data_IF_781232359555
#
_entry.id   IF_781232359555
#
_cell.length_a   1.000
_cell.length_b   1.000
_cell.length_c   1.000
_cell.angle_alpha   90.00
_cell.angle_beta   90.00
_cell.angle_gamma   90.00
#
_symmetry.space_group_name_H-M   'P 1'
#
loop_
_entity.id
_entity.type
_entity.pdbx_description
1 polymer ?
#
# COMPACT_ATOMS: atom_id res chain seq x y z
N UNK A 1 5.80 -7.51 -8.08
CA UNK A 1 4.58 -7.80 -8.75
C UNK A 1 5.42 -7.96 -10.15
N UNK A 2 6.40 -7.04 -10.58
CA UNK A 2 7.13 -7.21 -11.88
C UNK A 2 7.98 -8.60 -11.54
N UNK A 3 8.50 -8.75 -10.33
CA UNK A 3 9.51 -10.22 -9.88
C UNK A 3 8.43 -10.83 -10.29
N UNK A 4 7.73 -11.05 -9.81
CA UNK A 4 6.23 -12.49 -9.76
C UNK A 4 6.07 -12.90 -10.98
N UNK A 5 6.13 -11.98 -11.88
CA UNK A 5 5.92 -12.13 -13.37
C UNK A 5 7.11 -12.34 -14.26
N UNK A 6 8.02 -12.13 -14.03
CA UNK A 6 9.09 -12.08 -14.88
C UNK A 6 9.93 -13.32 -14.33
N UNK A 7 9.69 -13.58 -12.69
CA UNK A 7 10.69 -14.90 -12.53
C UNK A 7 9.55 -16.33 -12.39
N UNK A 8 8.44 -16.11 -12.22
CA UNK A 8 7.60 -17.14 -11.73
C UNK A 8 6.70 -16.93 -13.10
N UNK A 9 6.15 -16.24 -13.85
CA UNK A 9 5.57 -16.56 -15.18
C UNK A 9 3.62 -15.97 -14.14
N UNK A 10 3.77 -15.48 -13.15
CA UNK A 10 2.42 -15.16 -12.65
C UNK A 10 1.37 -14.50 -13.54
N UNK A 11 0.49 -14.35 -13.43
CA UNK A 11 -0.52 -13.18 -13.89
C UNK A 11 -0.61 -11.87 -12.95
N UNK A 12 -0.03 -10.85 -12.99
CA UNK A 12 -0.16 -9.63 -11.88
C UNK A 12 -0.48 -8.55 -12.89
N UNK A 13 -1.32 -7.70 -11.85
CA UNK A 13 -1.75 -6.40 -12.17
C UNK A 13 -1.66 -5.04 -11.28
N UNK A 14 -1.59 -4.46 -11.50
CA UNK A 14 -1.74 -3.18 -10.92
C UNK A 14 -3.11 -2.41 -10.82
N UNK A 15 -3.91 -1.90 -9.44
CA UNK A 15 -4.49 -1.59 -8.98
C UNK A 15 -4.57 0.03 -8.40
N UNK A 16 -4.13 1.12 -9.46
CA UNK A 16 -3.99 2.72 -8.96
C UNK A 16 -4.47 3.36 -10.04
N UNK A 17 -4.13 5.44 -9.84
CA UNK A 17 -4.89 5.56 -10.44
C UNK A 17 -3.59 6.77 -11.12
N UNK A 18 -3.88 6.90 -12.86
CA UNK A 18 -3.07 8.13 -12.77
C UNK A 18 -3.79 9.49 -13.17
N UNK A 19 -2.88 10.74 -13.44
CA UNK A 19 -3.34 11.66 -14.43
C UNK A 19 -3.26 11.36 -15.67
N UNK A 20 -4.31 11.66 -16.35
CA UNK A 20 -4.38 11.31 -18.27
C UNK A 20 -3.00 12.61 -18.85
N UNK A 21 -2.38 12.54 -18.89
CA UNK A 21 -1.10 12.42 -19.14
C UNK A 21 0.22 11.94 -19.95
N UNK A 22 1.49 12.40 -20.78
CA UNK A 22 2.31 11.90 -21.26
C UNK A 22 3.38 11.13 -19.99
N UNK A 23 3.23 11.77 -19.14
CA UNK A 23 3.73 11.28 -17.42
C UNK A 23 3.50 9.65 -17.36
N UNK A 24 1.62 9.83 -17.19
CA UNK A 24 0.78 8.86 -16.86
C UNK A 24 0.85 7.95 -18.18
N UNK A 25 1.39 7.73 -19.27
CA UNK A 25 1.29 6.76 -20.44
C UNK A 25 2.96 6.60 -20.39
N UNK A 26 3.78 7.00 -19.85
CA UNK A 26 5.12 6.47 -19.57
C UNK A 26 5.15 5.76 -18.49
N UNK A 27 4.43 6.38 -17.12
CA UNK A 27 4.45 5.27 -15.63
C UNK A 27 3.96 3.98 -16.16
N UNK A 28 2.69 4.06 -17.40
CA UNK A 28 2.19 2.76 -17.74
C UNK A 28 3.47 2.02 -18.65
N UNK A 29 3.91 2.37 -19.76
CA UNK A 29 4.87 1.83 -20.65
C UNK A 29 5.54 0.68 -19.93
N UNK A 30 6.18 1.56 -18.84
CA UNK A 30 7.18 0.89 -17.59
C UNK A 30 6.51 -0.28 -16.59
N UNK A 31 5.61 0.02 -16.29
CA UNK A 31 4.91 -1.05 -16.00
C UNK A 31 4.67 -2.23 -16.87
N UNK A 32 4.18 -1.79 -18.12
CA UNK A 32 3.67 -3.00 -18.91
C UNK A 32 5.25 -3.86 -19.24
N UNK A 33 6.17 -2.95 -19.74
CA UNK A 33 7.26 -3.72 -19.97
C UNK A 33 8.12 -4.62 -18.88
N UNK A 34 7.55 -4.55 -17.87
CA UNK A 34 7.56 -5.50 -16.68
C UNK A 34 6.57 -6.91 -16.65
N UNK A 35 5.94 -6.93 -17.37
CA UNK A 35 4.61 -7.96 -17.61
C UNK A 35 3.13 -7.68 -17.04
N UNK A 36 3.33 -6.52 -16.34
CA UNK A 36 2.41 -6.79 -15.16
C UNK A 36 1.13 -5.80 -16.07
N UNK A 37 0.11 -6.12 -15.80
CA UNK A 37 -1.71 -5.67 -16.20
C UNK A 37 -1.79 -4.68 -15.89
N UNK A 38 -1.77 -3.20 -16.50
CA UNK A 38 -2.76 -2.27 -16.88
C UNK A 38 -3.90 -1.97 -16.84
N UNK A 39 -4.47 -2.47 -17.00
CA UNK A 39 -6.41 -2.72 -17.36
C UNK A 39 -7.07 -2.05 -15.98
N UNK A 40 -6.76 -2.21 -14.73
CA UNK A 40 -7.17 -1.41 -13.55
C UNK A 40 -6.69 -0.18 -13.39
N UNK A 41 -5.87 0.60 -14.27
CA UNK A 41 -5.47 2.22 -13.71
C UNK A 41 -6.98 2.81 -13.90
N UNK A 42 -7.26 3.58 -13.01
CA UNK A 42 -8.17 5.01 -13.13
C UNK A 42 -7.68 6.08 -13.74
N UNK A 43 -7.86 6.60 -14.89
CA UNK A 43 -7.28 7.76 -15.76
C UNK A 43 -7.99 9.02 -15.13
N UNK A 44 -7.20 9.82 -14.59
CA UNK A 44 -8.11 10.71 -13.75
C UNK A 44 -7.72 12.03 -14.37
N UNK A 45 -8.70 12.94 -15.18
CA UNK A 45 -8.84 13.99 -15.65
C UNK A 45 -7.28 15.41 -15.29
N UNK A 46 -6.43 15.31 -15.90
CA UNK A 46 -5.90 16.67 -15.75
C UNK A 46 -6.06 18.08 -16.50
N UNK A 47 -5.56 19.08 -15.82
CA UNK A 47 -5.32 20.73 -16.61
C UNK A 47 -4.06 20.93 -17.39
N UNK A 48 -3.25 19.56 -17.43
CA UNK A 48 -1.95 19.85 -17.96
C UNK A 48 -1.33 20.83 -16.83
N UNK A 49 -1.23 21.33 -15.83
CA UNK A 49 -0.72 21.76 -15.03
C UNK A 49 -0.24 21.41 -13.74
N UNK A 50 -1.19 20.21 -13.02
CA UNK A 50 -1.07 20.09 -11.77
C UNK A 50 -1.66 20.10 -11.04
N UNK A 51 -2.66 21.43 -11.31
CA UNK A 51 -3.76 21.78 -10.27
C UNK A 51 -4.96 20.69 -9.75
N UNK A 52 -5.75 20.07 -10.86
CA UNK A 52 -6.42 19.16 -10.34
C UNK A 52 -5.82 17.88 -9.96
N UNK A 53 -5.10 17.20 -10.85
CA UNK A 53 -4.20 16.10 -9.96
C UNK A 53 -2.89 16.55 -10.97
N UNK A 54 -1.81 15.11 -10.63
CA UNK A 54 -0.59 15.09 -11.00
C UNK A 54 -0.18 13.35 -11.22
N UNK A 55 1.14 13.44 -11.70
CA UNK A 55 1.46 11.74 -11.16
C UNK A 55 2.31 12.27 -9.96
N UNK A 56 2.84 11.39 -9.07
CA UNK A 56 3.69 11.22 -8.24
C UNK A 56 5.18 11.30 -8.66
N UNK A 57 6.00 11.74 -7.89
CA UNK A 57 7.46 11.51 -8.39
C UNK A 57 8.20 11.39 -7.45
N UNK A 58 9.38 10.51 -7.53
CA UNK A 58 10.38 10.28 -6.36
C UNK A 58 11.76 10.22 -7.01
N UNK A 59 12.25 11.39 -6.56
CA UNK A 59 14.02 11.68 -7.05
C UNK A 59 14.55 10.76 -5.50
N UNK A 60 15.32 10.00 -5.99
CA UNK A 60 16.89 9.40 -5.64
C UNK A 60 18.54 9.76 -6.03
N UNK A 61 18.71 10.71 -5.20
CA UNK A 61 20.27 10.38 -5.54
C UNK A 61 20.91 9.45 -4.47
N UNK A 62 21.80 8.56 -5.10
CA UNK A 62 22.50 7.34 -4.65
C UNK A 62 23.64 8.11 -3.92
N UNK A 63 23.65 7.36 -2.95
CA UNK A 63 24.51 7.24 -2.00
C UNK A 63 26.04 6.73 -2.57
N UNK A 64 26.75 7.56 -2.31
CA UNK A 64 28.66 7.73 -2.24
C UNK A 64 29.35 7.92 -1.25
N UNK A 65 30.44 6.26 -1.17
CA UNK A 65 31.04 6.72 0.14
C UNK A 65 30.35 6.03 1.21
N UNK A 66 31.03 6.99 1.97
CA UNK A 66 30.12 6.99 3.47
C UNK A 66 28.93 7.58 3.66
N UNK A 67 28.54 8.47 2.58
CA UNK A 67 27.16 9.40 1.83
C UNK A 67 26.33 8.18 2.12
N UNK A 68 24.92 8.29 2.47
CA UNK A 68 24.37 7.83 2.21
C UNK A 68 22.77 8.17 1.46
N UNK A 69 21.91 7.68 0.97
CA UNK A 69 21.56 7.52 -0.68
C UNK A 69 20.27 8.66 -0.23
N UNK A 70 19.94 9.68 -1.33
CA UNK A 70 18.26 10.67 -0.48
C UNK A 70 18.08 10.55 -1.10
N UNK A 71 16.72 10.36 -0.54
CA UNK A 71 15.57 10.32 -1.70
C UNK A 71 14.42 11.89 -0.98
N UNK A 72 13.82 12.27 -2.00
CA UNK A 72 12.74 12.69 -2.04
C UNK A 72 11.65 12.75 -2.98
N UNK A 73 10.24 12.05 -2.44
CA UNK A 73 8.88 11.42 -2.43
C UNK A 73 7.73 12.59 -2.53
N UNK A 74 7.59 13.55 -3.85
CA UNK A 74 6.66 14.19 -4.16
C UNK A 74 5.23 13.41 -4.10
N UNK A 75 4.48 13.32 -3.20
CA UNK A 75 3.25 12.51 -3.34
C UNK A 75 1.94 13.43 -3.24
N UNK A 76 1.84 14.39 -2.99
CA UNK A 76 0.50 15.03 -2.62
C UNK A 76 -0.16 15.62 -4.01
N UNK A 77 -1.48 15.90 -4.08
CA UNK A 77 -2.22 16.04 -5.34
C UNK A 77 -2.08 14.99 -6.24
N UNK A 78 -2.21 13.54 -6.06
CA UNK A 78 -1.57 12.59 -7.38
C UNK A 78 -2.88 12.01 -7.26
N UNK A 79 -3.05 12.04 -8.63
CA UNK A 79 -4.21 11.11 -8.91
C UNK A 79 -4.63 9.59 -7.80
N UNK A 80 -4.15 8.90 -7.74
CA UNK A 80 -4.33 8.21 -6.67
C UNK A 80 -4.46 8.44 -5.39
N UNK A 81 -3.44 9.39 -4.94
CA UNK A 81 -4.02 10.02 -3.37
C UNK A 81 -5.44 10.52 -3.34
N UNK A 82 -6.04 11.18 -4.52
CA UNK A 82 -7.58 11.42 -5.06
C UNK A 82 -8.49 10.70 -4.95
N UNK A 83 -7.79 9.11 -5.62
CA UNK A 83 -9.02 8.01 -5.88
C UNK A 83 -9.73 7.61 -4.96
N UNK A 84 -11.01 7.29 -4.95
CA UNK A 84 -12.17 6.51 -4.21
C UNK A 84 -12.26 5.53 -3.96
N UNK A 85 -13.26 4.69 -3.75
CA UNK A 85 -13.87 3.69 -3.62
C UNK A 85 -14.15 3.25 -5.03
N UNK A 86 -14.71 4.56 -5.27
CA UNK A 86 -15.75 4.05 -6.60
C UNK A 86 -15.49 4.36 -8.07
N UNK A 87 -13.63 4.76 -8.05
CA UNK A 87 -13.07 4.54 -8.82
C UNK A 87 -12.75 3.00 -9.26
N UNK A 88 -12.40 2.00 -8.51
CA UNK A 88 -12.44 0.77 -8.93
C UNK A 88 -13.86 -0.12 -8.25
N UNK A 89 -14.01 -0.97 -9.93
CA UNK A 89 -14.76 -2.06 -9.44
C UNK A 89 -14.07 -3.03 -9.00
N UNK A 90 -14.12 -3.02 -7.62
CA UNK A 90 -13.63 -4.28 -6.46
C UNK A 90 -14.33 -5.38 -7.12
N UNK A 91 -15.99 -5.63 -6.95
CA UNK A 91 -16.20 -6.25 -7.21
C UNK A 91 -15.82 -7.41 -8.78
N UNK A 92 -16.26 -6.54 -9.48
CA UNK A 92 -15.52 -7.48 -11.13
C UNK A 92 -13.90 -8.10 -10.67
N UNK A 93 -13.28 -7.52 -10.01
CA UNK A 93 -11.89 -7.26 -9.34
C UNK A 93 -11.50 -8.90 -8.89
N UNK A 94 -12.23 -8.88 -7.55
CA UNK A 94 -11.99 -10.25 -6.60
C UNK A 94 -12.97 -11.25 -7.16
N UNK A 95 -14.63 -11.00 -7.95
CA UNK A 95 -15.26 -12.28 -8.29
C UNK A 95 -14.71 -13.00 -8.93
N UNK A 96 -15.32 -14.27 -8.76
CA UNK A 96 -14.76 -15.06 -9.32
C UNK A 96 -14.77 -15.75 -11.10
N UNK A 97 -14.02 -15.88 -11.78
CA UNK A 97 -14.33 -16.00 -13.05
C UNK A 97 -15.43 -16.45 -13.75
N UNK A 98 -15.89 -17.73 -13.17
CA UNK A 98 -17.27 -18.13 -13.47
C UNK A 98 -18.29 -17.41 -13.36
N UNK A 99 -18.60 -16.41 -12.18
CA UNK A 99 -19.19 -15.26 -11.78
C UNK A 99 -18.98 -14.10 -12.73
N UNK A 100 -17.83 -13.94 -13.68
CA UNK A 100 -18.08 -12.66 -14.69
C UNK A 100 -16.94 -12.02 -13.84
N UNK A 101 -16.24 -12.48 -13.51
CA UNK A 101 -14.89 -11.62 -12.38
C UNK A 101 -14.16 -11.89 -13.08
N UNK A 102 -12.55 -10.67 -12.48
CA UNK A 102 -11.08 -11.62 -12.95
C UNK A 102 -10.66 -12.66 -11.62
N UNK A 103 -11.08 -12.94 -10.82
CA UNK A 103 -10.92 -13.62 -9.79
C UNK A 103 -9.50 -14.01 -9.49
N UNK A 104 -9.26 -12.59 -9.43
CA UNK A 104 -8.16 -12.08 -8.18
C UNK A 104 -7.60 -13.00 -6.89
N UNK A 105 -6.64 -13.46 -6.85
CA UNK A 105 -6.27 -14.69 -5.73
C UNK A 105 -5.69 -14.19 -4.63
N UNK A 106 -4.60 -13.03 -5.02
CA UNK A 106 -3.68 -12.53 -4.12
C UNK A 106 -4.28 -10.90 -3.86
N UNK A 107 -4.26 -10.12 -2.71
CA UNK A 107 -4.48 -8.59 -3.00
C UNK A 107 -3.12 -8.22 -2.03
N UNK A 108 -2.06 -7.83 -2.52
CA UNK A 108 -1.39 -6.71 -1.62
C UNK A 108 -1.21 -5.14 -1.85
N UNK A 109 -1.47 -4.82 -0.61
CA UNK A 109 -1.21 -2.75 -0.27
C UNK A 109 -0.67 -3.04 0.45
N UNK A 110 -0.54 -1.88 1.03
CA UNK A 110 -0.03 -1.30 2.69
C UNK A 110 0.01 0.11 3.07
N UNK A 111 0.89 0.50 4.06
CA UNK A 111 0.26 1.62 4.71
C UNK A 111 1.10 3.00 4.15
N UNK A 112 1.78 3.19 3.62
CA UNK A 112 2.28 3.99 2.45
C UNK A 112 1.23 4.79 1.56
N UNK A 113 0.45 3.55 1.16
CA UNK A 113 -0.89 3.92 0.17
C UNK A 113 -1.85 4.60 1.20
N UNK A 114 -2.08 3.67 2.46
CA UNK A 114 -3.11 4.22 3.15
C UNK A 114 -2.97 5.51 3.96
N UNK A 115 -1.87 6.18 3.70
CA UNK A 115 -1.63 7.23 4.69
C UNK A 115 -1.08 8.87 3.19
N UNK A 116 -1.31 8.48 2.25
CA UNK A 116 -1.96 9.28 1.50
C UNK A 116 -2.38 10.17 1.20
N UNK A 117 -3.99 10.22 2.00
CA UNK A 117 -4.94 11.16 2.22
C UNK A 117 -5.96 10.00 2.84
N UNK A 118 -7.01 10.73 3.24
CA UNK A 118 -8.57 10.34 3.55
C UNK A 118 -9.14 8.98 2.68
N UNK A 119 -9.20 9.70 1.54
CA UNK A 119 -9.56 8.82 0.40
C UNK A 119 -8.84 7.58 0.48
N UNK A 120 -7.56 7.50 0.37
CA UNK A 120 -6.54 6.65 -0.04
C UNK A 120 -7.13 5.68 1.65
N UNK A 121 -7.23 5.99 2.57
CA UNK A 121 -7.96 5.03 3.90
C UNK A 121 -8.95 4.62 3.45
N UNK A 122 -9.97 5.45 3.11
CA UNK A 122 -11.12 4.44 2.63
C UNK A 122 -11.09 3.49 1.21
N UNK A 123 -10.40 4.24 0.05
CA UNK A 123 -9.92 3.03 -0.24
C UNK A 123 -9.35 1.51 -0.30
N UNK A 124 -8.33 1.56 0.32
CA UNK A 124 -7.59 0.60 1.04
C UNK A 124 -8.46 -0.44 1.73
N UNK A 125 -9.07 0.31 2.64
CA UNK A 125 -10.60 -0.91 3.76
C UNK A 125 -11.76 -0.97 2.40
N UNK A 126 -11.96 -0.48 1.73
CA UNK A 126 -12.75 -1.00 0.36
C UNK A 126 -12.43 -2.10 -0.47
N UNK A 127 -11.14 -1.83 -0.65
CA UNK A 127 -10.49 -3.10 -1.23
C UNK A 127 -10.01 -4.51 -0.35
N UNK A 128 -9.77 -3.98 1.10
CA UNK A 128 -9.10 -5.25 1.18
C UNK A 128 -10.76 -5.92 2.03
N UNK A 129 -11.88 -5.34 2.23
CA UNK A 129 -13.27 -5.64 2.30
C UNK A 129 -13.85 -6.59 1.42
N UNK A 130 -13.84 -5.81 0.01
CA UNK A 130 -14.15 -6.56 -0.95
C UNK A 130 -13.18 -8.08 -1.49
N UNK A 131 -11.59 -7.88 -1.05
CA UNK A 131 -10.76 -8.85 -1.64
C UNK A 131 -11.53 -10.18 -0.89
N UNK A 132 -12.06 -9.92 1.01
CA UNK A 132 -12.04 -10.30 2.07
C UNK A 132 -13.29 -11.23 1.56
N UNK A 133 -14.59 -10.63 1.24
CA UNK A 133 -15.95 -11.39 0.71
C UNK A 133 -15.58 -12.05 -0.27
N UNK A 134 -14.67 -11.88 -1.24
CA UNK A 134 -14.89 -13.18 -2.08
C UNK A 134 -13.26 -13.93 -2.47
N UNK A 135 -13.00 -14.18 -1.07
CA UNK A 135 -11.61 -15.12 -0.60
C UNK A 135 -10.55 -14.97 -0.97
N UNK A 136 -10.40 -13.43 -1.78
CA UNK A 136 -8.63 -13.58 -2.04
C UNK A 136 -8.35 -13.29 -0.73
N UNK A 137 -7.00 -13.66 -0.88
CA UNK A 137 -5.80 -13.25 0.29
C UNK A 137 -5.37 -12.41 0.14
N UNK A 138 -5.44 -11.46 1.37
CA UNK A 138 -4.96 -10.25 1.75
C UNK A 138 -3.50 -10.16 2.29
N UNK A 139 -2.71 -9.63 1.63
CA UNK A 139 -1.34 -9.13 2.19
C UNK A 139 -1.10 -7.62 2.31
N UNK A 140 -0.50 -7.54 3.64
CA UNK A 140 -0.64 -5.57 3.69
C UNK A 140 0.57 -5.08 4.34
N UNK A 141 1.06 -4.42 4.26
CA UNK A 141 2.48 -3.75 4.47
C UNK A 141 2.21 -2.95 5.23
N UNK A 142 2.36 -3.01 6.60
CA UNK A 142 2.57 -1.20 7.58
C UNK A 142 3.11 -0.38 7.06
N UNK A 143 4.52 -0.37 7.23
CA UNK A 143 5.50 0.30 6.36
C UNK A 143 5.02 1.86 7.23
N UNK A 144 5.18 2.11 8.38
CA UNK A 144 4.80 3.03 9.05
C UNK A 144 5.86 4.45 8.13
N UNK A 145 4.80 5.35 7.98
CA UNK A 145 6.00 7.02 7.75
C UNK A 145 5.20 8.20 8.23
N UNK A 146 5.63 8.25 9.75
CA UNK A 146 5.18 9.64 10.93
C UNK A 146 4.92 10.79 9.79
N UNK A 147 6.10 10.88 9.09
CA UNK A 147 5.48 12.48 8.09
C UNK A 147 4.57 12.28 6.98
N UNK A 148 3.91 11.08 6.92
CA UNK A 148 2.68 11.05 6.15
C UNK A 148 1.39 11.22 6.67
N UNK A 149 1.57 10.24 7.67
CA UNK A 149 0.09 10.20 8.61
C UNK A 149 0.01 11.87 9.94
N UNK A 150 1.10 11.92 9.69
CA UNK A 150 0.85 13.25 10.34
C UNK A 150 -0.04 14.38 9.80
N UNK A 151 -0.13 14.20 8.32
CA UNK A 151 -0.95 15.13 7.30
C UNK A 151 -2.49 14.80 7.53
N UNK A 152 -2.46 13.66 8.18
CA UNK A 152 -4.20 13.18 7.77
C UNK A 152 -4.62 12.90 9.22
N UNK A 153 -3.70 13.02 10.23
CA UNK A 153 -4.66 12.92 12.44
C UNK A 153 -3.71 12.19 12.88
N UNK A 154 -2.06 11.83 12.32
CA UNK A 154 -0.99 11.19 13.29
C UNK A 154 -1.23 9.97 13.58
N UNK A 155 -0.77 9.34 14.97
CA UNK A 155 -0.34 8.38 15.07
C UNK A 155 -1.45 7.82 15.24
N UNK A 156 -2.88 8.33 16.12
CA UNK A 156 -4.05 8.26 16.39
C UNK A 156 -5.13 7.53 14.95
N UNK A 157 -4.81 8.55 14.07
CA UNK A 157 -5.52 8.13 12.71
C UNK A 157 -4.82 6.94 12.18
N UNK A 158 -3.91 6.95 11.73
CA UNK A 158 -2.57 5.07 11.95
C UNK A 158 -3.78 4.36 12.44
N UNK A 159 -3.11 4.21 13.68
CA UNK A 159 -3.92 3.27 14.48
C UNK A 159 -5.32 2.98 14.13
N UNK A 160 -6.15 3.71 14.19
CA UNK A 160 -7.99 3.84 13.59
C UNK A 160 -7.75 2.86 12.29
N UNK A 161 -6.88 3.56 11.28
CA UNK A 161 -6.90 2.50 9.87
C UNK A 161 -6.44 1.71 9.84
N UNK A 162 -5.33 1.20 10.29
CA UNK A 162 -4.60 -0.24 10.02
C UNK A 162 -5.14 -1.28 11.04
N UNK A 163 -5.89 -0.48 12.30
CA UNK A 163 -6.72 -2.14 13.11
C UNK A 163 -7.93 -2.13 12.19
N UNK A 164 -8.36 -1.02 11.30
CA UNK A 164 -10.14 -1.67 10.92
C UNK A 164 -8.95 -2.42 9.63
N UNK A 165 -8.12 -1.94 9.09
CA UNK A 165 -7.91 -2.80 7.62
C UNK A 165 -7.14 -4.68 8.39
N UNK A 166 -6.51 -4.45 9.65
CA UNK A 166 -6.20 -5.34 9.68
C UNK A 166 -7.35 -6.48 10.16
N UNK A 167 -8.40 -6.25 10.46
CA UNK A 167 -9.67 -7.25 10.14
C UNK A 167 -9.59 -7.87 8.88
N UNK A 168 -9.25 -7.93 7.69
CA UNK A 168 -9.48 -8.14 6.32
C UNK A 168 -8.11 -8.89 6.24
N UNK A 169 -6.82 -8.79 6.64
CA UNK A 169 -5.52 -9.40 6.55
C UNK A 169 -5.37 -10.07 6.71
N UNK A 170 -5.13 -11.25 6.27
CA UNK A 170 -4.12 -12.86 6.12
C UNK A 170 -3.06 -12.88 6.46
N UNK A 171 -2.27 -11.96 5.83
CA UNK A 171 -0.62 -11.79 5.81
C UNK A 171 -0.43 -10.37 6.19
N UNK A 172 -0.14 -10.04 7.68
CA UNK A 172 0.85 -8.93 7.47
C UNK A 172 2.51 -8.90 7.95
N UNK A 173 3.08 -7.89 7.10
CA UNK A 173 4.24 -7.59 7.19
C UNK A 173 4.54 -6.03 7.72
N UNK A 174 5.72 -5.98 8.32
CA UNK A 174 5.92 -4.78 9.48
C UNK A 174 6.95 -5.25 10.19
N UNK A 175 8.03 -4.26 10.56
CA UNK A 175 9.12 -4.51 11.94
C UNK A 175 8.69 -4.27 12.84
N UNK A 176 8.57 -4.39 14.33
CA UNK A 176 8.43 -4.10 15.57
C UNK A 176 7.82 -2.46 15.80
N UNK A 177 8.17 -1.49 15.15
CA UNK A 177 8.10 -0.04 15.40
C UNK A 177 6.81 -0.27 14.52
N UNK A 178 6.77 -0.37 13.43
CA UNK A 178 5.43 -0.83 12.53
C UNK A 178 3.91 -1.12 13.27
N UNK A 179 3.93 -2.50 14.00
CA UNK A 179 3.84 -3.09 15.07
C UNK A 179 2.99 -1.85 16.07
N UNK A 180 4.12 -1.78 16.65
CA UNK A 180 3.55 -0.80 17.59
C UNK A 180 2.82 0.82 17.19
N UNK A 181 3.56 1.19 16.31
CA UNK A 181 3.45 2.45 15.85
C UNK A 181 1.38 2.28 14.82
N UNK A 182 0.98 0.98 14.22
CA UNK A 182 -0.10 1.15 13.46
C UNK A 182 -1.14 0.34 14.11
N UNK A 183 -0.58 -0.27 15.38
CA UNK A 183 -1.57 -1.81 15.59
C UNK A 183 -1.48 -0.81 17.67
N UNK A 184 -1.00 -0.21 18.01
CA UNK A 184 -0.68 -0.47 19.48
C UNK A 184 0.12 -1.55 20.04
N UNK A 185 1.05 -2.26 19.36
CA UNK A 185 1.10 -3.08 20.48
C UNK A 185 2.76 -2.46 21.20
N UNK A 186 2.69 -3.16 22.30
CA UNK A 186 3.89 -2.69 23.14
C UNK A 186 4.75 -4.30 23.41
N UNK A 187 6.66 -3.61 22.74
CA UNK A 187 7.38 -4.88 23.10
C UNK A 187 7.82 -4.59 24.30
N UNK A 188 7.89 -4.99 25.42
CA UNK A 188 8.67 -4.81 26.94
C UNK A 188 9.86 -5.52 26.77
N UNK A 189 10.91 -4.35 27.15
CA UNK A 189 12.18 -5.60 27.74
C UNK A 189 13.19 -5.07 26.16
N UNK A 190 12.65 -4.75 25.23
CA UNK A 190 13.98 -3.80 24.18
C UNK A 190 15.22 -2.88 24.86
N UNK A 191 16.12 -3.18 24.69
CA UNK A 191 17.12 -2.45 24.93
C UNK A 191 17.19 -1.04 23.54
N UNK A 192 17.20 0.33 23.72
CA UNK A 192 17.43 1.23 23.19
C UNK A 192 18.47 1.08 21.80
N UNK A 193 19.38 0.38 22.01
CA UNK A 193 20.04 -0.05 20.57
C UNK A 193 20.08 -1.54 20.63
N UNK A 194 18.76 -1.97 20.37
CA UNK A 194 18.87 -3.56 20.27
C UNK A 194 19.71 -4.78 20.40
N UNK A 195 20.72 -4.36 21.42
CA UNK A 195 22.09 -5.30 21.93
C UNK A 195 20.57 -6.48 22.42
N UNK A 196 19.73 -6.63 22.78
CA UNK A 196 19.46 -7.58 23.27
C UNK A 196 17.36 -7.84 22.64
N UNK A 197 17.80 -9.04 22.38
CA UNK A 197 16.13 -8.87 21.89
C UNK A 197 15.56 -9.70 23.16
N UNK A 198 14.25 -9.31 23.16
CA UNK A 198 13.29 -9.86 23.69
C UNK A 198 12.72 -10.98 23.06
N UNK A 199 12.95 -12.34 22.60
CA UNK A 199 12.40 -13.00 21.76
C UNK A 199 10.63 -13.14 22.09
N UNK A 200 10.71 -13.27 23.28
CA UNK A 200 9.15 -13.71 24.44
C UNK A 200 8.32 -12.59 24.00
N UNK A 201 8.87 -11.00 24.33
CA UNK A 201 8.00 -9.95 23.69
C UNK A 201 7.75 -10.28 22.19
N UNK A 202 8.30 -10.43 21.56
CA UNK A 202 7.89 -11.10 20.11
C UNK A 202 7.30 -11.84 19.70
N UNK A 203 6.96 -12.93 20.32
CA UNK A 203 6.18 -13.60 20.42
C UNK A 203 4.68 -13.63 20.99
N UNK A 204 4.90 -12.49 21.71
CA UNK A 204 3.76 -12.05 22.21
C UNK A 204 2.50 -11.28 21.23
N UNK A 205 3.56 -10.29 20.83
CA UNK A 205 3.28 -9.53 19.52
C UNK A 205 2.52 -9.97 18.55
N UNK A 206 3.12 -10.97 18.12
CA UNK A 206 2.81 -11.73 17.28
C UNK A 206 1.82 -12.93 17.02
N UNK A 207 1.16 -13.00 18.37
CA UNK A 207 0.35 -13.69 18.89
C UNK A 207 -1.09 -12.76 19.13
N UNK A 208 -0.55 -11.65 19.66
CA UNK A 208 -1.84 -11.00 19.93
C UNK A 208 -2.20 -10.00 18.62
N UNK A 209 -1.16 -9.87 17.42
CA UNK A 209 -1.81 -9.69 15.96
C UNK A 209 -2.34 -10.23 15.15
N UNK A 210 -1.83 -11.89 15.26
CA UNK A 210 -2.48 -12.97 14.33
C UNK A 210 -3.93 -12.83 14.92
N UNK A 211 -4.50 -12.38 16.53
CA UNK A 211 -5.68 -12.71 17.09
C UNK A 211 -6.88 -11.27 16.81
N UNK A 212 -6.02 -10.38 16.05
CA UNK A 212 -7.06 -9.01 16.09
C UNK A 212 -7.80 -9.52 14.65
#
# INVERSE_FOLDING_TARGET
IRGLHKCFGMNTAVITAFADNEVGLLMKDFIEQGGVSTDLICWKKTDGIGRLCRNGLNFTERGFGIRGAKGCSDRANTAISQATPEDFDFDYIFKNKSDGGLGVRWLHTGGIYAALSEQACETVIAACKAAKKYGTIVSYDLNYRPSMWEAIGGLAKAQEVNKEVAKYVDVMIGNEEDFTACLGFEIEGNDENLKTLNLDGYKKMINEAAAT
#
